data_IF_563464288419
#
_entry.id   IF_563464288419
#
_cell.length_a   1.000
_cell.length_b   1.000
_cell.length_c   1.000
_cell.angle_alpha   90.00
_cell.angle_beta   90.00
_cell.angle_gamma   90.00
#
_symmetry.space_group_name_H-M   'P 1'
#
loop_
_entity.id
_entity.type
_entity.pdbx_description
1 polymer ?
#
# COMPACT_ATOMS: atom_id res chain seq x y z
N UNK A 1 43.96 -26.23 30.26
CA UNK A 1 42.57 -26.44 31.63
C UNK A 1 41.50 -25.83 30.78
N UNK A 2 40.81 -26.53 30.22
CA UNK A 2 39.14 -26.28 29.90
C UNK A 2 37.96 -26.71 31.17
N UNK A 3 37.27 -26.37 31.87
CA UNK A 3 35.76 -26.44 31.97
C UNK A 3 34.79 -25.20 32.55
N UNK A 4 33.84 -25.25 31.71
CA UNK A 4 33.07 -24.00 31.97
C UNK A 4 31.61 -24.94 31.46
N UNK A 5 30.52 -25.24 32.65
CA UNK A 5 29.45 -25.73 32.32
C UNK A 5 28.22 -24.47 32.56
N UNK A 6 27.25 -24.26 31.92
CA UNK A 6 26.31 -23.46 31.58
C UNK A 6 25.19 -23.99 32.00
N UNK A 7 24.82 -23.43 33.05
CA UNK A 7 23.22 -23.85 33.93
C UNK A 7 22.37 -22.80 34.10
N UNK A 8 21.30 -23.50 33.22
CA UNK A 8 19.86 -22.43 33.21
C UNK A 8 18.78 -22.75 33.73
N UNK A 9 18.30 -22.16 34.95
CA UNK A 9 17.32 -22.40 35.81
C UNK A 9 16.10 -22.16 35.37
N UNK A 10 14.97 -23.23 35.45
CA UNK A 10 13.49 -23.12 35.20
C UNK A 10 12.93 -22.96 36.31
N UNK A 11 12.31 -21.96 36.68
CA UNK A 11 11.22 -21.42 37.82
C UNK A 11 10.04 -21.86 37.73
N UNK A 12 9.21 -22.50 38.62
CA UNK A 12 7.60 -22.16 38.49
C UNK A 12 6.47 -22.35 38.24
N UNK A 13 5.87 -23.69 39.03
CA UNK A 13 4.41 -23.87 38.62
C UNK A 13 3.39 -23.01 39.42
N UNK A 14 2.16 -22.81 39.77
CA UNK A 14 0.87 -23.42 38.87
C UNK A 14 -0.30 -22.43 38.80
N UNK A 15 -1.23 -22.30 38.33
CA UNK A 15 -2.36 -21.35 38.66
C UNK A 15 -3.92 -22.08 38.12
N UNK A 16 -5.24 -22.99 38.61
CA UNK A 16 -6.02 -22.51 38.76
C UNK A 16 -7.01 -22.51 37.87
N UNK A 17 -8.24 -23.10 37.59
CA UNK A 17 -9.35 -23.14 36.91
C UNK A 17 -10.04 -22.79 37.01
N UNK A 18 -11.16 -21.29 36.42
CA UNK A 18 -12.23 -20.81 37.41
C UNK A 18 -13.60 -21.49 37.57
N UNK A 19 -14.32 -21.63 38.40
CA UNK A 19 -15.11 -21.77 38.58
C UNK A 19 -16.82 -20.92 37.62
N UNK A 20 -17.81 -22.11 37.61
CA UNK A 20 -19.06 -21.43 37.07
C UNK A 20 -20.14 -20.77 37.99
N UNK A 21 -20.25 -19.86 37.36
CA UNK A 21 -21.72 -19.47 38.05
C UNK A 21 -22.15 -18.33 36.97
N UNK A 22 -23.31 -18.83 36.19
CA UNK A 22 -23.98 -17.88 35.38
C UNK A 22 -25.08 -17.56 35.84
N UNK A 23 -25.71 -15.90 36.19
CA UNK A 23 -26.41 -15.72 36.54
C UNK A 23 -27.04 -15.00 35.28
N UNK A 24 -28.59 -15.34 35.65
CA UNK A 24 -29.51 -14.87 34.82
C UNK A 24 -30.24 -13.87 33.25
N UNK A 25 -30.53 -14.30 33.16
CA UNK A 25 -30.92 -13.71 31.50
C UNK A 25 -32.03 -12.77 31.72
N UNK A 26 -31.20 -11.20 31.25
CA UNK A 26 -32.43 -10.27 30.65
C UNK A 26 -32.69 -10.25 28.94
N UNK A 27 -33.62 -10.40 28.51
CA UNK A 27 -33.89 -10.31 26.73
C UNK A 27 -34.43 -8.87 26.83
N UNK A 28 -33.89 -8.68 25.32
CA UNK A 28 -34.86 -7.64 24.81
C UNK A 28 -34.14 -6.14 24.70
N UNK A 29 -33.37 -5.62 23.89
CA UNK A 29 -33.89 -4.91 22.70
C UNK A 29 -33.32 -5.35 20.80
N UNK A 30 -35.06 -5.54 20.30
CA UNK A 30 -34.22 -5.60 18.80
C UNK A 30 -33.94 -4.54 18.71
N UNK A 31 -32.36 -4.24 18.22
CA UNK A 31 -31.71 -3.29 17.26
C UNK A 31 -32.04 -3.52 16.07
N UNK A 32 -33.01 -2.75 15.47
CA UNK A 32 -33.27 -2.46 14.30
C UNK A 32 -32.55 -3.34 13.35
N UNK A 33 -32.31 -3.79 12.10
CA UNK A 33 -31.71 -4.08 11.40
C UNK A 33 -30.67 -3.37 10.82
N UNK A 34 -29.63 -3.10 11.33
CA UNK A 34 -28.19 -2.48 10.52
C UNK A 34 -27.79 -3.79 9.71
N UNK A 35 -28.37 -3.75 8.56
CA UNK A 35 -27.69 -4.62 7.12
C UNK A 35 -26.05 -4.04 7.74
N UNK A 36 -25.54 -5.04 8.51
CA UNK A 36 -24.25 -5.33 8.12
C UNK A 36 -23.35 -4.87 6.96
N UNK A 37 -23.81 -4.61 5.71
CA UNK A 37 -22.92 -4.92 4.62
C UNK A 37 -21.95 -3.87 4.41
N UNK A 38 -21.57 -3.26 5.39
CA UNK A 38 -20.65 -2.00 5.32
C UNK A 38 -19.52 -2.31 6.45
N UNK A 39 -19.86 -3.39 6.80
CA UNK A 39 -18.46 -4.23 7.80
C UNK A 39 -17.80 -4.43 6.64
N UNK A 40 -16.36 -3.82 6.14
CA UNK A 40 -15.68 -4.43 4.90
C UNK A 40 -15.09 -5.38 4.95
N UNK A 41 -15.72 -6.16 4.51
CA UNK A 41 -15.32 -7.55 3.93
C UNK A 41 -14.28 -7.54 3.03
N UNK A 42 -13.08 -8.34 3.32
CA UNK A 42 -11.86 -8.22 2.54
C UNK A 42 -12.16 -8.94 1.31
N UNK A 43 -13.34 -8.19 0.36
CA UNK A 43 -14.04 -8.52 -0.87
C UNK A 43 -14.79 -8.05 -1.47
N UNK A 44 -15.35 -6.84 -0.73
CA UNK A 44 -16.39 -5.65 -1.12
C UNK A 44 -16.07 -5.24 -2.47
N UNK A 45 -16.80 -5.03 -3.41
CA UNK A 45 -17.11 -4.77 -5.05
C UNK A 45 -16.45 -3.11 -4.81
N UNK A 46 -16.61 -2.33 -3.95
CA UNK A 46 -16.41 -1.10 -3.35
C UNK A 46 -14.99 -1.07 -3.35
N UNK A 47 -14.05 -2.09 -2.96
CA UNK A 47 -12.83 -1.82 -2.56
C UNK A 47 -12.25 -2.36 -3.48
N UNK A 48 -12.44 -3.02 -4.49
CA UNK A 48 -12.06 -3.83 -5.85
C UNK A 48 -11.99 -2.59 -6.61
N UNK A 49 -12.90 -1.91 -6.61
CA UNK A 49 -13.40 -0.66 -7.47
C UNK A 49 -12.09 0.13 -6.98
N UNK A 50 -12.43 0.53 -5.72
CA UNK A 50 -10.89 1.25 -5.23
C UNK A 50 -9.76 1.48 -5.56
N UNK A 51 -9.26 -0.45 -5.52
CA UNK A 51 -8.13 -0.78 -5.87
C UNK A 51 -7.62 -0.58 -7.25
N UNK A 52 -8.74 -0.80 -8.10
CA UNK A 52 -8.65 -0.97 -10.14
C UNK A 52 -7.98 0.34 -9.87
N UNK A 53 -8.81 1.62 -9.35
CA UNK A 53 -8.55 2.75 -9.81
C UNK A 53 -7.66 3.62 -8.98
N UNK A 54 -7.18 2.82 -7.83
CA UNK A 54 -6.48 3.72 -7.45
C UNK A 54 -4.71 3.88 -8.27
N UNK A 55 -4.37 4.95 -8.01
CA UNK A 55 -2.48 4.96 -8.61
C UNK A 55 -1.65 4.50 -7.91
N UNK A 56 -0.70 3.89 -8.54
CA UNK A 56 0.38 3.36 -7.81
C UNK A 56 1.40 4.44 -7.15
N UNK A 57 1.40 5.46 -7.75
CA UNK A 57 2.07 6.53 -6.83
C UNK A 57 1.40 7.18 -5.36
N UNK A 58 2.88 7.69 -5.06
CA UNK A 58 2.44 8.34 -3.37
C UNK A 58 1.36 9.36 -3.73
N UNK A 59 0.82 10.07 -2.47
CA UNK A 59 0.55 11.11 -2.78
C UNK A 59 1.01 12.37 -3.11
N UNK A 60 2.43 12.34 -2.56
CA UNK A 60 3.50 13.26 -2.63
C UNK A 60 3.81 13.79 -4.59
N UNK A 61 3.79 12.55 -5.18
CA UNK A 61 3.77 12.81 -6.53
C UNK A 61 2.67 13.17 -6.87
N UNK A 62 1.94 12.54 -6.82
CA UNK A 62 0.14 13.19 -7.11
C UNK A 62 -0.07 14.18 -6.96
N UNK A 63 0.56 15.11 -5.90
CA UNK A 63 0.28 16.29 -5.18
C UNK A 63 1.11 17.70 -5.98
N UNK A 64 2.25 16.57 -6.50
CA UNK A 64 3.31 17.49 -6.62
C UNK A 64 3.19 18.79 -8.47
N UNK A 65 3.68 20.11 -8.18
CA UNK A 65 3.23 20.48 -9.01
C UNK A 65 4.18 20.86 -9.28
N UNK A 66 4.58 20.66 -11.26
CA UNK A 66 5.95 21.02 -12.04
C UNK A 66 5.78 22.76 -11.71
N UNK A 67 7.05 22.94 -11.86
CA UNK A 67 7.77 24.02 -11.95
C UNK A 67 7.30 25.09 -13.04
N UNK A 68 6.52 26.48 -12.32
CA UNK A 68 5.82 27.40 -13.49
C UNK A 68 6.26 27.49 -14.79
N UNK A 69 5.80 27.34 -16.07
CA UNK A 69 6.62 27.01 -17.45
C UNK A 69 6.99 26.33 -17.30
N UNK A 70 7.10 24.74 -16.87
CA UNK A 70 7.18 23.55 -17.57
C UNK A 70 6.36 23.24 -18.47
N UNK A 71 7.37 22.81 -19.84
CA UNK A 71 6.74 22.07 -21.03
C UNK A 71 7.12 20.60 -21.02
N UNK A 72 6.15 19.98 -20.80
CA UNK A 72 5.97 18.55 -21.20
C UNK A 72 7.10 18.17 -22.14
N UNK A 73 8.34 16.79 -21.86
CA UNK A 73 8.67 16.65 -23.10
C UNK A 73 7.80 16.14 -23.68
N UNK A 74 8.38 16.29 -25.59
CA UNK A 74 7.65 14.86 -26.23
C UNK A 74 8.52 13.43 -26.45
N UNK A 75 7.77 12.72 -25.68
CA UNK A 75 8.23 11.41 -25.73
C UNK A 75 7.60 10.97 -26.84
N UNK A 76 8.31 9.53 -27.25
CA UNK A 76 8.38 8.83 -28.48
C UNK A 76 6.89 7.63 -27.34
N UNK A 77 6.40 7.05 -27.68
CA UNK A 77 5.23 6.64 -26.97
C UNK A 77 5.55 5.24 -26.93
N UNK A 78 5.56 4.65 -25.80
CA UNK A 78 5.70 3.21 -25.40
C UNK A 78 4.48 2.64 -25.52
N UNK A 79 4.45 1.61 -26.48
CA UNK A 79 3.11 0.91 -27.08
C UNK A 79 3.03 -0.83 -26.54
N UNK A 80 4.31 -1.02 -26.06
CA UNK A 80 4.87 -2.46 -25.33
C UNK A 80 5.73 -3.34 -26.25
N UNK A 81 5.61 -2.33 -27.79
CA UNK A 81 6.43 -3.29 -28.68
C UNK A 81 8.02 -3.33 -29.24
N UNK A 82 8.59 -1.77 -27.93
CA UNK A 82 10.35 -1.73 -27.89
C UNK A 82 10.47 -2.54 -26.60
N UNK A 83 11.65 -2.63 -26.54
CA UNK A 83 12.51 -3.04 -25.23
C UNK A 83 11.98 -1.66 -24.33
N UNK A 84 11.59 -2.49 -22.82
CA UNK A 84 11.20 -1.32 -21.98
C UNK A 84 12.42 -0.69 -21.15
N UNK A 85 13.57 -1.51 -21.27
CA UNK A 85 14.99 -0.67 -20.55
C UNK A 85 15.29 0.32 -21.49
N UNK A 86 15.27 0.36 -23.04
CA UNK A 86 15.38 1.23 -23.59
C UNK A 86 14.67 2.58 -23.42
N UNK A 87 13.31 2.32 -23.37
CA UNK A 87 12.70 2.74 -23.27
C UNK A 87 12.59 3.87 -21.82
N UNK A 88 12.72 3.17 -20.94
CA UNK A 88 13.26 3.94 -19.58
C UNK A 88 14.28 4.88 -19.53
N UNK A 89 15.45 4.32 -20.19
CA UNK A 89 16.72 4.95 -20.44
C UNK A 89 16.42 6.67 -21.37
N UNK A 90 15.30 6.35 -22.61
CA UNK A 90 15.84 6.91 -23.13
C UNK A 90 14.70 8.40 -22.38
N UNK A 91 13.73 8.31 -21.71
CA UNK A 91 12.21 8.99 -20.72
C UNK A 91 13.81 9.59 -19.84
N UNK A 92 14.31 8.68 -19.08
CA UNK A 92 14.93 9.03 -18.04
C UNK A 92 16.07 10.11 -18.64
N UNK A 93 16.86 10.23 -19.38
CA UNK A 93 17.94 11.25 -20.56
C UNK A 93 16.52 12.04 -20.88
N UNK A 94 15.72 12.47 -21.77
CA UNK A 94 14.93 13.49 -21.48
C UNK A 94 14.58 14.56 -20.45
N UNK A 95 14.41 13.80 -19.13
CA UNK A 95 14.05 14.58 -18.17
C UNK A 95 15.03 14.68 -17.57
N UNK A 96 16.32 14.14 -17.44
CA UNK A 96 17.39 14.59 -16.04
C UNK A 96 18.03 15.58 -17.09
N UNK A 97 17.63 16.32 -18.07
CA UNK A 97 18.48 17.24 -18.87
C UNK A 97 18.16 18.45 -18.61
N UNK A 98 16.69 18.18 -18.18
CA UNK A 98 15.75 19.64 -18.37
C UNK A 98 15.98 19.82 -16.38
N UNK A 99 15.90 19.42 -15.34
CA UNK A 99 15.38 19.58 -14.03
C UNK A 99 16.18 18.90 -13.15
N UNK A 100 16.09 17.72 -13.26
CA UNK A 100 17.03 16.46 -12.16
C UNK A 100 15.86 16.58 -10.85
N UNK A 101 14.71 16.04 -11.35
CA UNK A 101 13.38 16.70 -10.14
C UNK A 101 13.09 14.83 -10.41
N UNK A 102 13.08 13.88 -9.71
CA UNK A 102 12.47 12.70 -8.87
C UNK A 102 10.91 12.63 -9.20
N UNK A 103 10.20 13.82 -8.54
CA UNK A 103 9.08 13.63 -8.27
C UNK A 103 7.92 13.80 -9.84
N UNK A 104 8.84 15.19 -10.21
CA UNK A 104 8.23 15.57 -11.90
C UNK A 104 8.54 14.00 -12.67
N UNK A 105 9.70 13.40 -12.67
CA UNK A 105 10.16 12.20 -13.48
C UNK A 105 8.89 11.45 -13.32
N UNK A 106 8.36 11.18 -11.94
CA UNK A 106 7.52 10.04 -11.83
C UNK A 106 6.15 10.36 -12.01
N UNK A 107 5.92 12.17 -12.19
CA UNK A 107 4.62 12.55 -12.18
C UNK A 107 3.91 12.40 -13.94
N UNK A 108 4.90 12.61 -14.54
CA UNK A 108 5.30 12.79 -16.32
C UNK A 108 5.10 11.42 -16.97
N UNK A 109 6.29 10.49 -16.17
CA UNK A 109 6.24 8.88 -16.71
C UNK A 109 5.13 8.76 -17.41
N UNK A 110 3.42 8.31 -16.99
CA UNK A 110 2.56 8.17 -17.58
C UNK A 110 2.07 8.75 -19.05
N UNK A 111 2.47 9.79 -19.13
CA UNK A 111 2.35 10.65 -20.75
C UNK A 111 3.31 9.68 -21.78
N UNK A 112 3.92 9.05 -21.58
CA UNK A 112 5.02 8.39 -22.25
C UNK A 112 4.26 7.31 -22.71
N UNK A 113 3.36 6.33 -21.55
CA UNK A 113 2.68 5.26 -21.91
C UNK A 113 1.48 5.19 -23.04
N UNK A 114 0.90 4.02 -24.02
CA UNK A 114 -0.05 3.83 -24.83
C UNK A 114 -0.93 3.14 -23.31
N UNK A 115 -2.19 3.73 -23.66
CA UNK A 115 -3.33 2.76 -22.49
C UNK A 115 -3.74 1.65 -23.36
#
# INVERSE_FOLDING_TARGET
MPHTAISLEAHSEPSSLPTLQGHAARPLVARVGRDPLYLALPGSISRRLDDMFSTPFNSRIIKYEPPRGFIVPKFSTYDGSSDPFDHIMHYWQLMTLDIGNDMLLCKVFPTSLQG
#
